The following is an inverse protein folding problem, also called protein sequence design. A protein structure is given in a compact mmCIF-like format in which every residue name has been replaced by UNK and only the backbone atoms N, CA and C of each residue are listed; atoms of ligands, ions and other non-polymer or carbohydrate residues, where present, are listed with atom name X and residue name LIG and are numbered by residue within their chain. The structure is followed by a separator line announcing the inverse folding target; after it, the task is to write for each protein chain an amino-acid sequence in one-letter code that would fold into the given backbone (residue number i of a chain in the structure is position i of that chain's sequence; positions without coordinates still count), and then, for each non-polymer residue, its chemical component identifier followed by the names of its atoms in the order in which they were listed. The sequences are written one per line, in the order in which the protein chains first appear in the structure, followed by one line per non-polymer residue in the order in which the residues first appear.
data_IF_995104496734
#
_entry.id   IF_995104496734
#
_cell.length_a   1.000
_cell.length_b   1.000
_cell.length_c   1.000
_cell.angle_alpha   90.00
_cell.angle_beta   90.00
_cell.angle_gamma   90.00
#
_symmetry.space_group_name_H-M   'P 1'
#
loop_
_entity.id
_entity.type
_entity.pdbx_description
1 polymer ?
#
# COMPACT_ATOMS: atom_id res chain seq x y z
N UNK A 1 -19.05 -18.70 -1.87
CA UNK A 1 -19.64 -20.36 -2.13
C UNK A 1 -18.34 -20.89 -1.87
N UNK A 2 -18.60 -21.98 -1.52
CA UNK A 2 -17.29 -23.19 -1.46
C UNK A 2 -17.26 -24.16 -2.71
N UNK A 3 -15.70 -23.43 -2.96
CA UNK A 3 -15.06 -24.60 -4.53
C UNK A 3 -14.95 -25.86 -3.93
N UNK A 4 -16.02 -26.86 -4.67
CA UNK A 4 -15.93 -28.10 -4.08
C UNK A 4 -15.37 -28.66 -5.36
N UNK A 5 -15.07 -28.86 -6.37
CA UNK A 5 -14.90 -29.76 -7.72
C UNK A 5 -13.95 -29.18 -8.22
N UNK A 6 -12.33 -30.24 -8.32
CA UNK A 6 -11.31 -30.18 -8.56
C UNK A 6 -11.12 -30.19 -10.26
N UNK A 7 -9.95 -29.18 -10.72
CA UNK A 7 -9.33 -29.46 -12.44
C UNK A 7 -7.89 -30.30 -12.12
N UNK A 8 -7.52 -30.99 -12.80
CA UNK A 8 -6.02 -31.46 -12.88
C UNK A 8 -5.63 -31.00 -14.31
N UNK A 9 -4.19 -30.38 -13.96
CA UNK A 9 -3.75 -29.61 -15.16
C UNK A 9 -2.02 -30.66 -14.86
N UNK A 10 -1.85 -31.19 -16.05
CA UNK A 10 -0.13 -31.79 -16.49
C UNK A 10 0.50 -30.39 -17.21
N UNK A 11 1.30 -30.61 -16.21
CA UNK A 11 2.91 -29.61 -16.32
C UNK A 11 4.08 -30.12 -16.54
N UNK A 12 4.96 -29.73 -17.51
CA UNK A 12 6.63 -29.72 -16.50
C UNK A 12 6.73 -29.37 -15.66
N UNK A 13 8.42 -29.41 -15.22
CA UNK A 13 8.60 -29.20 -14.08
C UNK A 13 9.07 -27.82 -14.01
N UNK A 14 9.50 -27.30 -15.65
CA UNK A 14 9.21 -25.87 -15.55
C UNK A 14 7.91 -25.20 -15.60
N UNK A 15 7.40 -25.57 -16.64
CA UNK A 15 6.32 -24.71 -16.70
C UNK A 15 5.58 -24.42 -14.93
N UNK A 16 5.36 -25.96 -14.25
CA UNK A 16 5.21 -25.75 -12.52
C UNK A 16 6.02 -24.82 -11.91
N UNK A 17 6.99 -24.33 -11.95
CA UNK A 17 7.94 -23.31 -11.49
C UNK A 17 7.39 -22.01 -12.18
N UNK A 18 6.91 -21.86 -13.67
CA UNK A 18 6.79 -20.30 -13.96
C UNK A 18 5.55 -20.12 -13.28
N UNK A 19 4.47 -21.06 -13.66
CA UNK A 19 3.23 -20.84 -13.19
C UNK A 19 3.01 -20.29 -11.71
N UNK A 20 4.15 -21.04 -11.13
CA UNK A 20 4.27 -20.38 -9.04
C UNK A 20 4.58 -19.24 -8.80
N UNK A 21 5.85 -18.88 -10.02
CA UNK A 21 6.06 -17.96 -9.58
C UNK A 21 4.98 -16.46 -10.10
N UNK A 22 4.85 -16.98 -10.96
CA UNK A 22 3.46 -15.59 -11.99
C UNK A 22 2.57 -15.70 -10.60
N UNK A 23 1.95 -17.27 -9.89
CA UNK A 23 1.01 -16.51 -9.13
C UNK A 23 1.37 -15.78 -7.76
N UNK A 24 2.99 -15.83 -7.18
CA UNK A 24 3.40 -15.67 -6.35
C UNK A 24 3.29 -14.03 -6.20
N UNK A 25 3.76 -13.29 -7.91
CA UNK A 25 3.76 -11.74 -8.08
C UNK A 25 2.50 -11.37 -8.46
N UNK A 26 1.76 -12.35 -9.10
CA UNK A 26 -0.02 -11.59 -8.44
C UNK A 26 -0.50 -11.69 -7.30
N UNK A 27 0.28 -12.31 -5.93
CA UNK A 27 -0.25 -11.83 -4.88
C UNK A 27 -1.31 -13.22 -4.45
N UNK A 28 -1.71 -14.22 -5.43
CA UNK A 28 -2.85 -14.91 -5.40
C UNK A 28 -2.09 -16.59 -5.21
N UNK A 29 -2.79 -17.66 -4.66
CA UNK A 29 -2.64 -18.39 -4.67
C UNK A 29 -2.62 -19.57 -6.02
N UNK A 30 -1.70 -20.55 -5.80
CA UNK A 30 -1.51 -21.48 -7.54
C UNK A 30 -3.24 -21.57 -7.99
N UNK A 31 -3.94 -22.24 -7.61
CA UNK A 31 -5.79 -22.77 -8.12
C UNK A 31 -6.12 -21.30 -8.23
N UNK A 32 -6.06 -20.26 -7.66
CA UNK A 32 -6.88 -18.94 -7.97
C UNK A 32 -6.23 -18.56 -9.39
N UNK A 33 -4.86 -18.14 -9.11
CA UNK A 33 -4.40 -17.93 -10.22
C UNK A 33 -4.67 -18.44 -11.70
N UNK A 34 -4.65 -19.72 -11.84
CA UNK A 34 -5.20 -20.65 -12.74
C UNK A 34 -6.62 -20.57 -13.26
N UNK A 35 -7.37 -20.45 -11.98
CA UNK A 35 -8.45 -20.40 -12.66
C UNK A 35 -8.95 -18.90 -12.78
N UNK A 36 -8.17 -17.53 -12.09
CA UNK A 36 -7.97 -16.69 -13.21
C UNK A 36 -8.26 -16.39 -14.45
N UNK A 37 -7.00 -16.90 -15.00
CA UNK A 37 -6.37 -16.76 -15.83
C UNK A 37 -7.39 -17.67 -17.01
N UNK A 38 -7.66 -18.69 -16.16
CA UNK A 38 -8.80 -19.72 -17.37
C UNK A 38 -10.17 -18.76 -17.91
N UNK A 39 -10.52 -17.82 -16.77
CA UNK A 39 -11.72 -17.80 -16.52
C UNK A 39 -11.65 -15.96 -17.74
N UNK A 40 -10.50 -15.22 -17.21
CA UNK A 40 -10.81 -13.81 -17.43
C UNK A 40 -9.77 -13.68 -18.84
N UNK A 41 -9.06 -14.70 -19.18
CA UNK A 41 -7.69 -14.46 -19.89
C UNK A 41 -6.08 -14.10 -19.40
N UNK A 42 -6.65 -13.02 -18.25
CA UNK A 42 -5.61 -12.44 -18.30
C UNK A 42 -5.55 -12.56 -16.19
N UNK A 43 -3.96 -11.90 -15.72
CA UNK A 43 -4.26 -11.80 -14.51
C UNK A 43 -3.12 -10.68 -14.18
N UNK A 44 -3.40 -9.83 -13.89
CA UNK A 44 -2.56 -8.47 -13.54
C UNK A 44 -2.06 -8.76 -12.00
N UNK A 45 -0.75 -8.84 -11.82
CA UNK A 45 0.15 -9.10 -11.04
C UNK A 45 0.27 -7.65 -10.48
N UNK A 46 -0.88 -7.51 -9.27
CA UNK A 46 -0.25 -6.26 -8.44
C UNK A 46 0.70 -6.78 -7.60
N UNK A 47 2.03 -5.85 -8.08
CA UNK A 47 2.90 -5.67 -7.21
C UNK A 47 2.84 -6.06 -5.74
N UNK A 48 3.50 -6.47 -4.81
CA UNK A 48 3.46 -6.61 -3.78
C UNK A 48 4.51 -5.19 -2.98
N UNK A 49 3.57 -4.36 -2.47
CA UNK A 49 4.24 -3.52 -1.71
C UNK A 49 5.53 -3.98 -0.98
N UNK A 50 6.70 -3.32 -1.58
CA UNK A 50 7.77 -3.21 -0.65
C UNK A 50 7.72 -2.41 0.80
N UNK A 51 8.22 -2.79 2.03
CA UNK A 51 8.02 -2.35 3.09
C UNK A 51 7.97 -0.73 3.37
N UNK A 52 9.15 -0.05 2.24
CA UNK A 52 9.54 1.07 1.91
C UNK A 52 7.50 1.71 1.31
N UNK A 53 7.34 0.99 0.67
CA UNK A 53 5.73 1.72 0.47
C UNK A 53 4.72 1.50 0.62
N UNK A 54 4.68 0.40 1.89
CA UNK A 54 4.10 0.56 2.36
C UNK A 54 3.83 1.52 3.62
N UNK A 55 4.79 2.04 3.99
CA UNK A 55 5.14 2.55 5.37
C UNK A 55 4.83 4.73 4.44
N UNK A 56 5.66 4.76 2.94
CA UNK A 56 5.12 5.86 2.42
C UNK A 56 3.81 5.81 2.37
N UNK A 57 2.76 4.98 1.95
CA UNK A 57 1.40 5.14 1.88
C UNK A 57 0.59 5.34 3.50
N UNK A 58 1.79 4.65 4.30
CA UNK A 58 0.75 5.52 5.85
C UNK A 58 1.02 6.73 5.66
N UNK A 59 2.41 7.16 5.79
CA UNK A 59 2.78 8.64 5.71
C UNK A 59 1.49 9.55 5.08
N UNK A 60 1.30 9.31 3.82
CA UNK A 60 0.55 9.84 2.59
C UNK A 60 -0.98 9.89 3.68
N UNK A 61 -1.33 8.92 4.46
CA UNK A 61 -2.77 8.76 4.61
C UNK A 61 -2.82 9.72 6.46
N UNK A 62 -1.63 9.62 7.34
CA UNK A 62 -1.39 10.82 8.33
C UNK A 62 -1.11 11.95 7.82
N UNK A 63 -0.30 12.33 6.47
CA UNK A 63 -0.31 13.64 6.03
C UNK A 63 -1.84 14.23 5.39
N UNK A 64 -2.37 13.50 5.19
CA UNK A 64 -3.80 13.90 4.43
C UNK A 64 -4.91 14.00 5.88
N UNK A 65 -4.93 13.12 6.71
CA UNK A 65 -5.62 13.48 7.75
C UNK A 65 -5.46 14.72 8.69
N UNK A 66 -3.72 15.46 8.75
CA UNK A 66 -3.19 16.41 9.49
C UNK A 66 -3.43 17.75 8.41
N UNK A 67 -3.72 17.67 7.14
CA UNK A 67 -3.89 18.74 6.01
C UNK A 67 -5.53 19.00 6.41
N UNK A 68 -6.58 17.89 6.88
CA UNK A 68 -7.84 18.03 6.43
C UNK A 68 -8.00 18.79 8.36
N UNK A 69 -7.43 18.40 9.33
CA UNK A 69 -7.25 19.53 10.70
C UNK A 69 -7.04 21.00 10.44
N UNK A 70 -5.69 20.98 9.36
CA UNK A 70 -5.24 22.09 9.52
C UNK A 70 -6.63 22.97 8.30
N UNK A 71 -7.20 22.47 7.23
CA UNK A 71 -8.24 22.71 6.44
C UNK A 71 -9.40 23.86 7.54
N UNK A 72 -10.20 22.56 8.23
CA UNK A 72 -10.95 22.87 9.53
C UNK A 72 -10.21 24.03 10.40
N UNK A 73 -9.40 24.29 10.96
CA UNK A 73 -8.94 25.24 11.29
C UNK A 73 -8.49 26.36 11.06
N UNK A 74 -8.11 26.24 10.04
CA UNK A 74 -8.32 27.82 8.84
C UNK A 74 -9.30 28.33 8.58
N UNK A 75 -10.47 27.48 8.07
CA UNK A 75 -12.22 27.40 8.04
C UNK A 75 -12.87 28.49 9.32
N UNK A 76 -12.28 27.95 10.40
CA UNK A 76 -13.36 28.53 11.75
C UNK A 76 -12.13 29.56 12.42
N UNK A 77 -11.19 30.19 11.86
CA UNK A 77 -10.50 31.25 12.39
C UNK A 77 -9.68 30.49 13.70
N UNK A 78 -9.55 29.24 14.00
CA UNK A 78 -9.18 28.86 15.20
C UNK A 78 -8.01 29.62 15.41
N UNK A 79 -7.66 30.36 16.80
CA UNK A 79 -6.37 30.97 17.35
C UNK A 79 -5.39 29.60 17.56
N UNK A 80 -5.69 28.33 17.97
CA UNK A 80 -5.09 27.26 18.04
C UNK A 80 -4.53 27.19 16.88
N UNK A 81 -4.58 27.04 15.98
CA UNK A 81 -3.67 27.04 14.43
C UNK A 81 -2.57 28.06 14.61
N UNK A 82 -2.51 28.73 15.47
CA UNK A 82 -0.95 30.18 15.29
C UNK A 82 -0.48 29.29 16.51
N UNK A 83 -0.68 29.05 17.19
CA UNK A 83 0.26 28.22 18.38
C UNK A 83 0.86 27.08 17.97
N UNK A 84 -0.05 26.28 17.47
CA UNK A 84 0.65 24.74 16.66
C UNK A 84 1.55 24.83 15.81
N UNK A 85 1.51 26.24 14.84
CA UNK A 85 2.55 26.94 14.13
C UNK A 85 3.39 27.03 14.42
N UNK A 86 3.59 27.61 15.95
CA UNK A 86 4.58 28.46 16.64
C UNK A 86 5.38 27.50 16.91
N UNK A 87 4.63 26.67 17.82
CA UNK A 87 5.20 25.39 18.29
C UNK A 87 6.05 24.47 17.10
N UNK A 88 5.64 24.41 16.23
CA UNK A 88 5.81 23.47 14.89
C UNK A 88 7.55 24.01 14.14
N UNK A 89 7.46 25.46 14.24
CA UNK A 89 8.60 26.06 13.97
C UNK A 89 9.97 26.10 15.18
N UNK A 90 9.27 25.97 16.23
CA UNK A 90 9.98 25.96 17.70
C UNK A 90 11.10 24.28 17.88
N UNK A 91 10.27 23.55 17.08
CA UNK A 91 10.65 22.08 17.06
C UNK A 91 11.52 22.02 15.90
N UNK A 92 11.43 22.78 15.09
CA UNK A 92 12.02 22.77 13.49
C UNK A 92 13.40 23.32 13.73
N UNK A 93 13.48 24.60 14.21
CA UNK A 93 14.94 25.40 14.97
C UNK A 93 15.54 24.16 15.73
N UNK A 94 15.43 23.40 16.43
CA UNK A 94 15.80 22.94 17.28
C UNK A 94 16.44 21.62 16.81
N UNK A 95 15.66 21.25 16.06
CA UNK A 95 16.21 19.95 14.60
C UNK A 95 16.90 20.60 13.89
N UNK A 96 17.14 21.39 13.07
CA UNK A 96 18.31 22.18 12.72
C UNK A 96 19.68 22.63 13.35
N UNK A 97 19.31 23.23 14.39
CA UNK A 97 20.85 23.28 15.21
C UNK A 97 21.55 21.68 15.49
N UNK A 98 20.84 20.70 15.36
CA UNK A 98 21.78 19.56 15.28
C UNK A 98 22.17 18.80 14.30
N UNK A 99 22.19 19.68 12.61
CA UNK A 99 22.62 19.63 11.85
C UNK A 99 24.19 20.34 11.49
N UNK A 100 24.08 21.32 12.62
CA UNK A 100 25.56 22.09 13.12
C UNK A 100 26.56 21.15 13.66
#
# INVERSE_FOLDING_TARGET
MNKTKNIILRCSVGEKKIIQQLAKKSGLTLSEYCRRQAIHGEVKAIPALSQHEIEYFRMLKTYSTHFNRISSLVRKKDPALVEDIRQLVSELTRLQQRIV
#
